data_IF_065377535348
#
_entry.id   IF_065377535348
#
_cell.length_a   1.000
_cell.length_b   1.000
_cell.length_c   1.000
_cell.angle_alpha   90.00
_cell.angle_beta   90.00
_cell.angle_gamma   90.00
#
_symmetry.space_group_name_H-M   'P 1'
#
loop_
_entity.id
_entity.type
_entity.pdbx_description
1 polymer ?
#
# COMPACT_ATOMS: atom_id res chain seq x y z
N UNK A 1 -5.05 -48.16 -68.29
CA UNK A 1 -4.96 -46.98 -67.58
C UNK A 1 -4.46 -46.79 -66.03
N UNK A 2 -3.49 -45.82 -66.15
CA UNK A 2 -2.99 -45.89 -64.67
C UNK A 2 -3.92 -45.16 -63.64
N UNK A 3 -4.68 -44.49 -63.57
CA UNK A 3 -5.38 -44.29 -62.49
C UNK A 3 -6.27 -44.99 -62.25
N UNK A 4 -6.73 -45.95 -63.42
CA UNK A 4 -8.04 -47.67 -62.56
C UNK A 4 -7.17 -48.35 -62.21
N UNK A 5 -5.93 -48.51 -62.30
CA UNK A 5 -5.01 -49.63 -61.11
C UNK A 5 -4.69 -48.35 -60.02
N UNK A 6 -4.50 -47.74 -59.75
CA UNK A 6 -4.42 -47.00 -58.64
C UNK A 6 -5.46 -47.07 -57.66
N UNK A 7 -6.51 -47.18 -58.27
CA UNK A 7 -7.64 -47.60 -57.16
C UNK A 7 -8.36 -48.92 -56.86
N UNK A 8 -6.95 -49.73 -57.02
CA UNK A 8 -7.45 -51.44 -56.53
C UNK A 8 -6.61 -51.61 -55.16
N UNK A 9 -7.96 -51.95 -54.27
CA UNK A 9 -7.43 -52.44 -52.55
C UNK A 9 -6.24 -53.63 -52.79
N UNK A 10 -5.59 -54.10 -51.74
CA UNK A 10 -4.75 -54.71 -51.43
C UNK A 10 -5.39 -56.10 -51.78
N UNK A 11 -5.06 -56.70 -52.67
CA UNK A 11 -5.79 -58.25 -53.01
C UNK A 11 -6.96 -58.28 -53.94
N UNK A 12 -6.92 -56.70 -54.16
CA UNK A 12 -8.29 -56.75 -55.57
C UNK A 12 -7.63 -57.86 -56.99
N UNK A 13 -8.22 -58.13 -57.95
CA UNK A 13 -7.60 -58.47 -59.03
C UNK A 13 -9.08 -58.36 -60.23
N UNK A 14 -8.37 -57.63 -60.99
CA UNK A 14 -8.85 -57.35 -61.84
C UNK A 14 -8.49 -57.90 -63.33
N UNK A 15 -9.04 -58.08 -64.41
CA UNK A 15 -8.76 -59.01 -65.58
C UNK A 15 -9.14 -57.94 -66.85
N UNK A 16 -8.49 -58.13 -67.48
CA UNK A 16 -8.50 -56.97 -69.10
C UNK A 16 -8.04 -58.06 -70.15
N UNK A 17 -8.68 -58.12 -71.08
CA UNK A 17 -8.81 -58.66 -72.20
C UNK A 17 -8.92 -58.49 -73.62
N UNK A 18 -7.70 -58.19 -74.28
CA UNK A 18 -7.39 -58.01 -75.77
C UNK A 18 -7.38 -59.29 -76.50
N UNK A 19 -8.44 -58.97 -77.68
CA UNK A 19 -8.33 -60.18 -78.82
C UNK A 19 -6.79 -59.73 -79.84
N UNK A 20 -6.45 -60.75 -80.04
CA UNK A 20 -5.26 -60.78 -81.38
C UNK A 20 -6.05 -61.18 -82.48
N UNK A 21 -5.57 -60.90 -83.54
CA UNK A 21 -5.64 -62.37 -84.84
C UNK A 21 -4.23 -62.55 -85.13
N UNK A 22 -4.26 -63.28 -85.34
CA UNK A 22 -3.16 -64.50 -85.78
C UNK A 22 -3.66 -65.38 -87.40
N UNK A 23 -2.59 -64.72 -88.37
CA UNK A 23 -2.92 -64.61 -89.74
C UNK A 23 -2.11 -66.00 -90.70
N UNK A 24 -1.91 -66.61 -91.10
CA UNK A 24 -0.75 -67.34 -92.14
C UNK A 24 -0.92 -66.79 -93.36
N UNK A 25 -1.55 -65.44 -93.51
CA UNK A 25 -1.68 -65.23 -94.70
C UNK A 25 -3.05 -65.91 -95.80
N UNK A 26 -3.48 -66.81 -95.32
CA UNK A 26 -4.58 -67.37 -95.88
C UNK A 26 -5.95 -67.99 -95.35
N UNK A 27 -5.30 -67.73 -93.51
CA UNK A 27 -6.80 -68.28 -92.36
C UNK A 27 -6.09 -67.44 -91.25
N UNK A 28 -7.46 -66.99 -90.97
CA UNK A 28 -6.92 -66.27 -89.46
C UNK A 28 -7.68 -66.83 -88.56
N UNK A 29 -7.30 -66.68 -87.11
CA UNK A 29 -7.65 -67.57 -85.71
C UNK A 29 -7.62 -66.01 -84.98
N UNK A 30 -8.42 -66.46 -83.67
CA UNK A 30 -8.34 -65.06 -82.80
C UNK A 30 -8.21 -65.95 -81.30
N UNK A 31 -6.88 -65.28 -80.96
CA UNK A 31 -6.52 -65.45 -79.54
C UNK A 31 -6.71 -64.11 -78.41
N UNK A 32 -6.76 -64.58 -77.21
CA UNK A 32 -6.76 -63.91 -76.32
C UNK A 32 -6.08 -63.66 -75.26
N UNK A 33 -5.80 -62.80 -75.08
CA UNK A 33 -4.25 -61.89 -73.97
C UNK A 33 -5.81 -61.60 -73.20
N UNK A 34 -5.19 -62.48 -71.90
CA UNK A 34 -5.96 -61.70 -70.64
C UNK A 34 -4.84 -61.15 -69.69
N UNK A 35 -4.73 -59.96 -69.29
CA UNK A 35 -3.71 -59.10 -68.22
C UNK A 35 -4.49 -58.98 -67.27
N UNK A 36 -3.92 -59.74 -65.62
CA UNK A 36 -4.19 -59.73 -64.46
C UNK A 36 -3.89 -58.44 -63.78
N UNK A 37 -4.07 -57.59 -63.18
CA UNK A 37 -4.11 -56.34 -62.49
C UNK A 37 -4.45 -56.67 -60.97
N UNK A 38 -3.55 -56.84 -60.55
CA UNK A 38 -3.83 -57.24 -59.01
C UNK A 38 -3.33 -55.67 -57.86
N UNK A 39 -4.16 -55.31 -57.19
CA UNK A 39 -4.08 -54.39 -56.58
C UNK A 39 -2.90 -54.47 -55.07
N UNK A 40 -1.99 -52.88 -55.41
CA UNK A 40 -1.19 -53.55 -54.15
C UNK A 40 -1.36 -52.45 -53.26
N UNK A 41 -0.62 -52.32 -51.88
CA UNK A 41 -1.35 -51.03 -51.07
C UNK A 41 -0.66 -49.77 -51.64
N UNK A 42 -1.21 -48.77 -51.79
CA UNK A 42 -0.36 -47.47 -51.70
C UNK A 42 -0.02 -46.89 -50.34
N UNK A 43 0.36 -45.77 -50.40
CA UNK A 43 1.01 -45.22 -49.10
C UNK A 43 0.10 -44.48 -48.86
N UNK A 44 -0.66 -44.10 -47.53
CA UNK A 44 -1.37 -43.01 -46.92
C UNK A 44 -0.69 -41.64 -47.15
N UNK A 45 -1.69 -40.68 -46.98
CA UNK A 45 -0.46 -39.15 -47.45
C UNK A 45 -1.39 -38.27 -46.11
N UNK A 46 -1.11 -37.56 -45.36
CA UNK A 46 -1.15 -36.47 -44.33
C UNK A 46 -0.78 -35.18 -44.77
N UNK A 47 -1.38 -34.17 -44.05
CA UNK A 47 -1.63 -32.65 -44.68
C UNK A 47 -0.28 -32.15 -43.11
N UNK A 48 -0.06 -30.83 -43.24
CA UNK A 48 0.84 -30.04 -42.31
C UNK A 48 -0.48 -29.50 -41.57
N UNK A 49 -0.40 -30.05 -40.14
CA UNK A 49 -1.51 -28.93 -39.10
C UNK A 49 -0.92 -28.35 -37.57
N UNK A 50 -2.03 -27.22 -37.90
CA UNK A 50 -1.57 -26.44 -37.03
C UNK A 50 -3.03 -26.70 -35.60
N UNK A 51 -2.26 -26.74 -34.05
CA UNK A 51 -3.10 -26.78 -32.81
C UNK A 51 -3.29 -25.96 -32.64
N UNK A 52 -3.91 -25.28 -31.37
CA UNK A 52 -3.81 -24.33 -30.41
C UNK A 52 -4.24 -24.87 -28.92
N UNK A 53 -3.28 -24.43 -28.00
CA UNK A 53 -3.77 -24.68 -26.71
C UNK A 53 -3.53 -23.39 -25.87
N UNK A 54 -3.93 -23.54 -24.49
CA UNK A 54 -3.81 -22.23 -23.90
C UNK A 54 -2.13 -22.81 -23.17
N UNK A 55 -1.41 -21.75 -22.64
CA UNK A 55 -0.66 -22.18 -21.74
C UNK A 55 -0.73 -22.98 -20.10
N UNK A 56 -0.10 -23.87 -20.17
CA UNK A 56 -0.60 -24.55 -18.86
C UNK A 56 -1.53 -25.19 -19.15
N UNK A 57 -1.84 -25.57 -20.01
CA UNK A 57 -3.00 -26.39 -20.86
C UNK A 57 -2.81 -27.13 -21.53
N UNK A 58 -2.70 -28.71 -21.10
CA UNK A 58 -2.27 -29.57 -21.84
C UNK A 58 -3.51 -30.53 -23.10
N UNK A 59 -2.75 -30.27 -24.13
CA UNK A 59 -3.60 -30.52 -25.51
C UNK A 59 -3.49 -31.89 -25.87
N UNK A 60 -4.93 -32.42 -25.56
CA UNK A 60 -4.65 -34.05 -25.92
C UNK A 60 -4.96 -34.29 -27.12
N UNK A 61 -4.19 -34.82 -27.88
CA UNK A 61 -4.30 -35.40 -29.27
C UNK A 61 -5.68 -36.03 -29.87
N UNK A 62 -6.26 -35.80 -31.15
CA UNK A 62 -6.76 -36.82 -31.53
C UNK A 62 -6.82 -37.22 -33.14
N UNK A 63 -7.12 -38.50 -33.23
CA UNK A 63 -6.57 -38.93 -34.67
C UNK A 63 -7.01 -38.06 -35.77
N UNK A 64 -7.74 -37.46 -35.71
CA UNK A 64 -8.60 -36.46 -36.99
C UNK A 64 -7.21 -35.68 -37.35
N UNK A 65 -6.08 -34.90 -35.68
CA UNK A 65 -5.75 -33.64 -36.10
C UNK A 65 -4.42 -34.10 -37.07
N UNK A 66 -4.19 -35.69 -37.32
CA UNK A 66 -3.02 -35.98 -38.19
C UNK A 66 -3.35 -36.05 -39.48
N UNK A 67 -4.35 -35.86 -40.08
CA UNK A 67 -5.07 -35.54 -41.12
C UNK A 67 -4.65 -36.55 -42.55
N UNK A 68 -5.09 -37.87 -41.61
CA UNK A 68 -4.47 -39.26 -42.75
C UNK A 68 -5.42 -39.09 -43.84
N UNK A 69 -5.12 -39.57 -45.11
CA UNK A 69 -5.97 -39.83 -46.18
C UNK A 69 -5.01 -40.98 -47.07
N UNK A 70 -6.27 -42.10 -47.54
CA UNK A 70 -5.93 -43.01 -47.70
C UNK A 70 -6.44 -43.26 -49.76
N UNK A 71 -6.09 -44.13 -50.50
CA UNK A 71 -6.50 -44.28 -51.37
C UNK A 71 -7.55 -45.18 -51.13
N UNK A 72 -7.07 -46.72 -50.92
CA UNK A 72 -7.42 -47.56 -50.32
C UNK A 72 -8.97 -47.54 -49.50
N UNK A 73 -9.77 -48.32 -49.93
CA UNK A 73 -11.10 -47.84 -49.09
C UNK A 73 -11.10 -48.35 -47.74
N UNK A 74 -10.29 -48.95 -47.06
CA UNK A 74 -10.53 -49.51 -46.26
C UNK A 74 -9.42 -48.91 -45.46
N UNK A 75 -8.72 -48.07 -45.88
CA UNK A 75 -7.37 -47.12 -45.17
C UNK A 75 -7.95 -46.73 -43.98
N UNK A 76 -7.47 -46.98 -43.11
CA UNK A 76 -7.71 -46.15 -41.41
C UNK A 76 -6.14 -46.10 -40.79
N UNK A 77 -6.06 -44.62 -40.08
CA UNK A 77 -5.30 -44.41 -39.60
C UNK A 77 -5.00 -45.84 -38.74
N UNK A 78 -3.35 -46.76 -39.05
CA UNK A 78 -2.99 -47.65 -37.52
C UNK A 78 -2.24 -46.82 -36.19
N UNK A 79 -1.62 -45.95 -37.09
CA UNK A 79 -0.43 -45.25 -36.07
C UNK A 79 -0.12 -44.06 -36.97
N UNK A 80 0.82 -43.70 -36.13
CA UNK A 80 1.68 -42.48 -36.29
C UNK A 80 3.08 -42.64 -35.66
N UNK A 81 4.36 -41.99 -36.35
CA UNK A 81 5.85 -41.98 -35.95
C UNK A 81 6.30 -40.84 -36.26
N UNK A 82 6.69 -40.13 -34.73
CA UNK A 82 7.04 -39.23 -34.45
C UNK A 82 8.96 -39.00 -35.56
N UNK A 83 8.78 -37.81 -36.47
CA UNK A 83 10.10 -38.27 -37.06
C UNK A 83 11.06 -36.65 -37.18
N UNK A 84 10.58 -35.78 -36.07
CA UNK A 84 11.49 -34.85 -35.45
C UNK A 84 10.59 -34.44 -33.79
N UNK A 85 11.18 -34.34 -32.68
CA UNK A 85 10.69 -33.70 -31.97
C UNK A 85 10.63 -32.63 -31.75
N UNK A 86 10.25 -31.65 -31.04
CA UNK A 86 9.88 -30.34 -30.65
C UNK A 86 11.03 -29.74 -30.07
N UNK A 87 11.38 -28.64 -30.00
CA UNK A 87 12.12 -27.72 -28.86
C UNK A 87 11.90 -27.24 -28.07
N UNK A 88 10.59 -26.55 -27.68
CA UNK A 88 9.99 -26.22 -26.41
C UNK A 88 8.54 -26.81 -26.00
N UNK A 89 8.19 -26.98 -24.87
CA UNK A 89 7.65 -27.89 -24.08
C UNK A 89 7.54 -29.60 -23.98
N UNK A 90 6.72 -30.22 -24.12
CA UNK A 90 6.92 -31.61 -24.37
C UNK A 90 5.47 -32.63 -24.67
N UNK A 91 6.39 -33.15 -25.80
CA UNK A 91 5.23 -33.96 -26.39
C UNK A 91 5.30 -35.64 -25.70
N UNK A 92 3.90 -36.01 -24.93
CA UNK A 92 4.35 -37.16 -24.14
C UNK A 92 3.02 -37.60 -24.53
N UNK A 93 3.65 -39.21 -24.34
CA UNK A 93 3.16 -40.19 -24.17
C UNK A 93 2.61 -41.38 -22.94
N UNK A 94 1.17 -41.47 -22.27
CA UNK A 94 1.02 -42.24 -21.35
C UNK A 94 1.62 -44.28 -21.36
N UNK A 95 2.40 -44.58 -20.96
CA UNK A 95 2.83 -45.71 -21.23
C UNK A 95 1.84 -47.13 -20.21
N UNK A 96 0.71 -46.22 -19.78
CA UNK A 96 -0.02 -47.23 -18.68
C UNK A 96 0.25 -46.93 -17.65
N UNK A 97 0.99 -46.40 -16.97
CA UNK A 97 1.79 -45.95 -15.38
C UNK A 97 1.78 -44.56 -14.98
N UNK A 98 2.40 -43.86 -16.27
CA UNK A 98 3.02 -42.58 -16.30
C UNK A 98 2.75 -41.70 -18.21
N UNK A 99 2.84 -40.53 -17.68
CA UNK A 99 3.42 -40.06 -18.61
C UNK A 99 5.07 -39.63 -19.13
N UNK A 100 5.59 -39.99 -20.16
CA UNK A 100 6.79 -39.80 -20.66
C UNK A 100 6.84 -39.29 -22.08
N UNK A 101 8.08 -38.73 -22.16
CA UNK A 101 8.45 -37.69 -23.22
C UNK A 101 8.55 -38.80 -24.41
N UNK A 102 7.88 -37.99 -25.25
CA UNK A 102 7.83 -38.97 -26.58
C UNK A 102 9.67 -39.12 -27.29
N UNK A 103 9.91 -40.01 -27.95
CA UNK A 103 11.27 -40.20 -28.62
C UNK A 103 11.52 -40.15 -29.63
N UNK A 104 12.72 -39.67 -30.48
CA UNK A 104 12.41 -39.96 -31.87
C UNK A 104 12.11 -41.40 -32.58
N UNK A 105 11.25 -41.58 -33.80
CA UNK A 105 11.01 -42.66 -34.67
C UNK A 105 10.24 -43.76 -33.77
N UNK A 106 9.35 -42.74 -32.34
CA UNK A 106 8.55 -43.70 -31.76
C UNK A 106 6.94 -43.52 -32.77
N UNK A 107 6.34 -44.78 -32.10
CA UNK A 107 5.40 -45.31 -33.14
C UNK A 107 4.63 -45.20 -32.26
N UNK A 108 3.29 -44.44 -32.23
CA UNK A 108 2.19 -44.63 -31.54
C UNK A 108 1.07 -45.12 -32.02
N UNK A 109 -0.22 -46.32 -31.77
CA UNK A 109 -1.23 -46.61 -32.47
C UNK A 109 -2.29 -45.69 -32.02
N UNK A 110 -2.98 -45.46 -33.35
CA UNK A 110 -4.45 -44.78 -33.38
C UNK A 110 -5.42 -45.02 -31.99
N UNK A 111 -5.20 -46.47 -31.74
CA UNK A 111 -5.94 -46.77 -30.21
C UNK A 111 -5.20 -46.00 -28.73
N UNK A 112 -4.24 -45.49 -28.59
CA UNK A 112 -3.70 -45.21 -28.06
C UNK A 112 -4.08 -43.80 -28.13
N UNK A 113 -3.62 -42.97 -29.19
CA UNK A 113 -4.32 -41.38 -29.52
C UNK A 113 -5.75 -41.56 -29.25
N UNK A 114 -6.78 -42.33 -29.93
CA UNK A 114 -8.12 -42.96 -29.26
C UNK A 114 -8.54 -42.57 -27.92
N UNK A 115 -7.44 -43.10 -26.97
CA UNK A 115 -7.69 -42.76 -25.64
C UNK A 115 -7.21 -42.04 -24.64
N UNK A 116 -6.61 -41.21 -25.46
CA UNK A 116 -6.05 -39.59 -25.04
C UNK A 116 -4.50 -39.81 -24.32
N UNK A 117 -3.71 -40.84 -24.97
CA UNK A 117 -2.76 -41.27 -24.42
C UNK A 117 -1.38 -40.46 -24.85
N UNK A 118 -1.96 -39.81 -25.70
CA UNK A 118 -0.78 -38.21 -26.87
C UNK A 118 -1.61 -37.08 -26.49
N UNK A 119 -0.09 -36.67 -25.39
CA UNK A 119 -0.83 -35.02 -25.51
C UNK A 119 0.51 -34.38 -25.81
N UNK A 120 0.31 -32.72 -25.87
CA UNK A 120 1.30 -31.85 -25.69
C UNK A 120 1.10 -31.25 -24.31
N UNK A 121 2.16 -30.67 -23.45
CA UNK A 121 2.56 -30.02 -22.41
C UNK A 121 3.37 -28.97 -22.60
N UNK A 122 2.66 -27.96 -22.85
CA UNK A 122 3.40 -26.17 -22.72
C UNK A 122 4.29 -26.41 -21.95
N UNK A 123 5.46 -25.65 -21.83
CA UNK A 123 6.58 -25.30 -20.71
C UNK A 123 5.40 -24.13 -20.10
N UNK A 124 5.49 -24.18 -18.46
CA UNK A 124 4.84 -23.44 -17.78
C UNK A 124 4.99 -21.73 -18.02
N UNK A 125 4.19 -20.87 -18.19
CA UNK A 125 4.09 -19.50 -18.16
C UNK A 125 4.54 -19.39 -19.73
N UNK A 126 4.42 -19.97 -21.01
CA UNK A 126 5.56 -19.95 -21.96
C UNK A 126 4.01 -19.82 -23.25
N UNK A 127 4.16 -18.87 -23.95
CA UNK A 127 3.50 -18.73 -24.65
C UNK A 127 4.08 -18.42 -26.48
N UNK A 128 3.11 -18.78 -27.48
CA UNK A 128 3.59 -17.92 -28.41
C UNK A 128 2.95 -18.75 -29.87
N UNK A 129 2.77 -17.58 -31.13
CA UNK A 129 2.41 -18.25 -32.12
C UNK A 129 3.40 -19.32 -32.33
N UNK A 130 3.52 -20.24 -33.47
CA UNK A 130 4.08 -21.64 -33.45
C UNK A 130 5.59 -21.55 -32.69
N UNK A 131 4.87 -21.74 -31.15
CA UNK A 131 5.71 -21.86 -29.89
C UNK A 131 6.55 -23.05 -30.31
N UNK A 132 6.42 -24.01 -30.84
CA UNK A 132 7.11 -24.74 -31.40
C UNK A 132 6.34 -25.86 -32.33
N UNK A 133 7.08 -27.05 -33.06
CA UNK A 133 6.89 -27.91 -33.68
C UNK A 133 7.57 -29.47 -33.82
N UNK A 134 6.54 -30.35 -34.26
CA UNK A 134 7.19 -31.58 -34.58
C UNK A 134 7.26 -32.18 -35.88
N UNK A 135 7.50 -33.49 -36.34
CA UNK A 135 7.23 -33.70 -37.68
C UNK A 135 6.70 -35.36 -37.26
N UNK A 136 6.03 -35.74 -38.21
CA UNK A 136 4.98 -37.00 -37.90
C UNK A 136 4.98 -37.36 -39.20
N UNK A 137 4.91 -38.90 -39.56
CA UNK A 137 4.49 -39.85 -40.01
C UNK A 137 2.71 -40.43 -40.00
N UNK A 138 1.64 -40.45 -40.88
CA UNK A 138 0.78 -41.55 -40.69
C UNK A 138 1.19 -42.62 -41.64
N UNK A 139 0.97 -43.86 -41.02
CA UNK A 139 0.73 -45.23 -41.53
C UNK A 139 -0.70 -46.27 -41.24
N UNK A 140 -0.87 -46.88 -42.02
CA UNK A 140 -2.35 -47.71 -42.71
C UNK A 140 -1.84 -49.21 -41.91
N UNK A 141 -0.75 -49.43 -41.45
CA UNK A 141 -0.54 -50.72 -40.90
C UNK A 141 0.52 -51.09 -41.56
N UNK A 142 1.08 -51.23 -43.27
CA UNK A 142 1.82 -51.07 -44.12
C UNK A 142 2.92 -50.43 -44.61
N UNK A 143 2.43 -49.42 -44.77
CA UNK A 143 3.47 -48.11 -45.29
C UNK A 143 3.05 -47.27 -44.61
N UNK A 144 4.14 -46.00 -44.20
CA UNK A 144 3.84 -44.83 -44.43
C UNK A 144 4.09 -43.53 -45.01
N UNK A 145 3.22 -42.49 -44.74
CA UNK A 145 3.45 -41.09 -45.39
C UNK A 145 4.51 -40.47 -45.65
N UNK A 146 4.31 -39.31 -46.10
CA UNK A 146 6.09 -38.39 -46.40
C UNK A 146 5.52 -37.70 -44.85
N UNK A 147 6.61 -37.23 -44.29
CA UNK A 147 6.98 -36.56 -43.30
C UNK A 147 6.29 -35.31 -43.20
N UNK A 148 4.99 -34.75 -42.13
CA UNK A 148 4.62 -33.71 -41.90
C UNK A 148 4.65 -32.71 -40.89
N UNK A 149 4.51 -31.90 -40.80
CA UNK A 149 4.54 -31.01 -39.56
C UNK A 149 3.25 -30.70 -38.91
N UNK A 150 3.17 -30.82 -37.49
CA UNK A 150 2.19 -30.19 -36.72
C UNK A 150 2.84 -29.03 -35.67
N UNK A 151 2.03 -27.81 -36.39
CA UNK A 151 2.66 -26.51 -35.66
C UNK A 151 2.02 -26.66 -34.36
N UNK A 152 2.24 -26.40 -33.18
CA UNK A 152 1.67 -26.04 -31.81
C UNK A 152 1.87 -24.60 -31.64
N UNK A 153 0.62 -23.95 -31.66
CA UNK A 153 0.38 -22.34 -30.98
C UNK A 153 0.10 -22.53 -29.26
N UNK A 154 0.64 -21.46 -28.73
CA UNK A 154 -0.04 -21.51 -27.60
C UNK A 154 -0.35 -20.16 -26.91
N UNK A 155 -1.47 -19.85 -26.72
CA UNK A 155 -2.37 -19.18 -26.38
C UNK A 155 -1.63 -18.26 -24.44
N UNK A 156 -1.41 -17.30 -24.74
CA UNK A 156 -1.03 -16.49 -23.44
C UNK A 156 -2.57 -16.82 -22.39
N UNK A 157 -2.74 -16.64 -21.32
CA UNK A 157 -3.74 -16.42 -19.85
C UNK A 157 -2.81 -15.95 -19.00
N UNK A 158 -3.38 -15.25 -18.76
CA UNK A 158 -3.07 -14.45 -16.94
C UNK A 158 -2.78 -15.10 -15.80
N UNK A 159 -1.95 -14.88 -15.49
CA UNK A 159 -0.85 -15.70 -14.56
C UNK A 159 -1.41 -14.21 -13.12
N UNK A 160 -1.39 -14.87 -12.27
CA UNK A 160 -1.46 -14.45 -10.94
C UNK A 160 -0.24 -13.44 -10.37
N UNK A 161 -0.07 -12.30 -10.34
CA UNK A 161 1.36 -11.93 -9.53
C UNK A 161 1.28 -12.17 -8.31
N UNK A 162 2.66 -12.90 -7.86
CA UNK A 162 3.31 -13.49 -6.28
C UNK A 162 3.64 -11.74 -5.84
N UNK A 163 3.36 -11.44 -4.74
CA UNK A 163 3.41 -10.36 -3.91
C UNK A 163 4.33 -10.84 -2.55
N UNK A 164 5.57 -10.13 -1.61
CA UNK A 164 6.25 -10.75 -0.86
C UNK A 164 6.14 -9.41 0.14
N UNK A 165 6.29 -10.22 1.26
CA UNK A 165 6.43 -8.69 1.86
C UNK A 165 7.34 -7.97 2.08
N UNK A 166 7.34 -6.96 2.53
CA UNK A 166 8.74 -5.77 2.93
C UNK A 166 9.16 -5.35 4.10
N UNK A 167 10.28 -4.50 4.54
CA UNK A 167 10.26 -4.03 5.69
C UNK A 167 10.93 -2.87 5.44
N UNK A 168 10.86 -1.71 6.66
CA UNK A 168 11.60 -0.59 6.52
C UNK A 168 12.04 0.21 7.71
N UNK A 169 12.76 0.92 8.27
CA UNK A 169 12.64 1.11 9.32
C UNK A 169 12.90 2.59 9.48
N UNK A 170 12.47 3.70 11.00
CA UNK A 170 12.43 4.90 10.60
C UNK A 170 12.48 5.26 12.34
N UNK A 171 13.15 6.16 12.49
CA UNK A 171 13.40 7.22 14.10
C UNK A 171 12.21 8.19 13.72
N UNK A 172 11.02 8.12 14.82
CA UNK A 172 10.42 9.34 15.07
C UNK A 172 10.92 10.82 15.04
N UNK A 173 10.60 11.28 14.81
CA UNK A 173 10.73 12.98 14.16
C UNK A 173 11.36 12.90 12.78
N UNK A 174 11.99 11.60 12.40
CA UNK A 174 11.87 11.71 11.14
C UNK A 174 11.48 10.84 10.22
N UNK A 175 11.37 11.39 8.58
CA UNK A 175 10.49 10.52 7.72
C UNK A 175 11.08 9.50 6.75
N UNK A 176 10.90 8.23 6.41
CA UNK A 176 11.48 7.32 5.33
C UNK A 176 10.26 7.79 4.47
N UNK A 177 11.57 7.56 3.17
CA UNK A 177 10.84 8.63 1.81
C UNK A 177 11.18 7.14 0.81
N UNK A 178 10.76 6.39 0.20
CA UNK A 178 10.87 5.61 -0.94
C UNK A 178 10.70 5.99 -1.96
N UNK A 179 11.63 6.62 -2.88
CA UNK A 179 10.63 7.66 -4.06
C UNK A 179 11.16 6.75 -5.34
N UNK A 180 11.70 5.80 -5.61
CA UNK A 180 11.75 4.78 -6.99
C UNK A 180 11.41 3.26 -6.76
N UNK A 181 10.68 3.55 -7.56
CA UNK A 181 9.80 2.04 -7.93
C UNK A 181 10.14 0.69 -7.41
N UNK A 182 11.48 0.62 -8.02
CA UNK A 182 12.54 -0.84 -7.61
C UNK A 182 12.90 -0.59 -6.10
N UNK A 183 12.75 -0.01 -5.24
CA UNK A 183 12.94 0.27 -4.10
C UNK A 183 11.95 0.42 -3.26
N UNK A 184 10.59 0.52 -4.09
CA UNK A 184 9.44 0.25 -3.01
C UNK A 184 8.78 -0.85 -2.96
N UNK A 185 7.34 -1.31 -2.52
CA UNK A 185 6.92 -2.46 -2.08
C UNK A 185 6.67 -3.12 -3.51
N UNK A 186 6.92 -2.63 -4.45
CA UNK A 186 6.70 -3.50 -5.93
C UNK A 186 8.18 -3.26 -6.33
N UNK A 187 9.14 -4.19 -5.99
CA UNK A 187 10.56 -4.17 -5.70
C UNK A 187 10.57 -5.46 -6.65
N UNK A 188 12.02 -5.70 -6.65
CA UNK A 188 12.57 -7.17 -7.25
C UNK A 188 12.17 -8.22 -7.27
N UNK A 189 11.38 -8.67 -5.47
CA UNK A 189 11.27 -9.20 -5.01
C UNK A 189 9.45 -9.56 -5.42
N UNK A 190 8.70 -9.12 -5.83
CA UNK A 190 7.45 -8.87 -6.10
C UNK A 190 7.52 -9.36 -7.53
N UNK A 191 6.89 -10.34 -8.28
CA UNK A 191 6.76 -10.80 -9.70
C UNK A 191 5.79 -11.05 -10.16
N UNK A 192 5.42 -11.68 -11.91
CA UNK A 192 4.70 -12.09 -12.64
C UNK A 192 4.96 -12.59 -13.45
N UNK A 193 4.57 -13.82 -13.72
CA UNK A 193 4.96 -14.58 -14.76
C UNK A 193 4.97 -14.13 -16.62
N UNK A 194 3.56 -12.97 -16.70
CA UNK A 194 3.35 -12.19 -17.54
C UNK A 194 3.89 -11.05 -17.63
N UNK A 195 5.27 -11.13 -18.47
CA UNK A 195 6.13 -9.96 -18.54
C UNK A 195 6.00 -9.03 -19.13
N UNK A 196 4.97 -9.14 -19.88
CA UNK A 196 4.25 -7.90 -20.48
C UNK A 196 3.99 -6.62 -19.95
N UNK A 197 3.45 -7.26 -18.21
CA UNK A 197 1.96 -6.75 -17.39
C UNK A 197 2.90 -5.94 -16.72
N UNK A 198 1.94 -4.80 -15.91
CA UNK A 198 2.31 -3.32 -15.58
C UNK A 198 2.16 -3.54 -13.81
N UNK A 199 2.38 -4.33 -12.74
CA UNK A 199 1.80 -4.51 -11.58
C UNK A 199 1.87 -2.91 -10.66
N UNK A 200 1.05 -2.95 -10.07
CA UNK A 200 0.25 -1.54 -9.29
C UNK A 200 -0.25 -2.06 -8.16
N UNK A 201 0.13 -1.05 -7.14
CA UNK A 201 -0.84 -1.33 -5.75
C UNK A 201 -2.45 -0.38 -5.98
N UNK A 202 -3.19 -1.55 -5.88
CA UNK A 202 -4.54 -1.31 -5.77
C UNK A 202 -5.52 -0.60 -4.62
N UNK A 203 -4.83 -1.07 -3.26
CA UNK A 203 -5.46 -1.17 -2.18
C UNK A 203 -4.62 -1.40 -0.78
N UNK A 204 -4.51 -0.61 -0.23
CA UNK A 204 -3.52 -0.45 1.18
C UNK A 204 -4.75 -0.59 2.47
N UNK A 205 -4.38 -1.12 3.56
CA UNK A 205 -5.07 -1.51 4.58
C UNK A 205 -3.94 -1.68 5.85
N UNK A 206 -4.45 -1.44 7.20
CA UNK A 206 -3.73 -1.42 8.37
C UNK A 206 -4.99 -2.56 8.91
N UNK A 207 -3.59 -2.79 10.53
CA UNK A 207 -4.20 -3.58 11.25
C UNK A 207 -4.98 -2.77 12.17
N UNK A 208 -5.34 -2.27 12.45
CA UNK A 208 -6.29 -0.93 13.03
C UNK A 208 -7.52 -1.27 12.85
N UNK A 209 -7.74 -1.41 11.51
CA UNK A 209 -8.81 -1.69 10.56
C UNK A 209 -9.23 -0.49 9.49
N UNK A 210 -8.06 0.37 9.28
CA UNK A 210 -7.96 1.37 8.34
C UNK A 210 -8.13 0.77 7.07
N UNK A 211 -9.07 1.13 6.19
CA UNK A 211 -8.75 0.63 4.48
C UNK A 211 -8.92 1.52 3.24
N UNK A 212 -7.91 1.78 2.24
CA UNK A 212 -8.53 3.17 1.17
C UNK A 212 -8.01 2.52 0.22
N UNK A 213 -8.48 2.77 -1.08
CA UNK A 213 -7.86 2.56 -2.62
C UNK A 213 -6.87 3.24 -2.84
N UNK A 214 -6.22 2.47 -3.44
CA UNK A 214 -5.02 3.27 -4.18
C UNK A 214 -5.13 3.89 -5.34
N UNK A 215 -4.96 4.95 -5.67
CA UNK A 215 -5.74 5.79 -6.91
C UNK A 215 -4.52 5.82 -7.87
N UNK A 216 -5.08 5.11 -9.44
CA UNK A 216 -4.19 4.77 -10.10
C UNK A 216 -3.02 6.01 -10.62
N UNK A 217 -2.03 6.03 -11.30
CA UNK A 217 -0.88 6.44 -11.51
C UNK A 217 -0.62 7.31 -10.59
N UNK A 218 -0.08 7.23 -9.15
CA UNK A 218 -0.01 8.12 -8.20
C UNK A 218 1.18 7.85 -7.69
N UNK A 219 2.41 8.28 -7.44
CA UNK A 219 3.64 8.01 -6.36
C UNK A 219 3.59 8.84 -4.93
N UNK A 220 4.85 7.74 -4.04
CA UNK A 220 4.66 8.65 -3.02
C UNK A 220 4.11 9.97 -2.72
N UNK A 221 4.22 11.21 -3.65
CA UNK A 221 4.05 12.38 -3.57
C UNK A 221 2.76 12.53 -3.62
N UNK A 222 1.62 12.24 -4.37
CA UNK A 222 0.26 12.44 -4.21
C UNK A 222 -0.51 10.79 -4.21
N UNK A 223 -0.03 10.57 -3.49
CA UNK A 223 -0.48 8.48 -3.14
C UNK A 223 -1.74 9.00 -2.30
N UNK A 224 -2.06 7.93 -2.24
CA UNK A 224 -3.33 7.16 -1.01
C UNK A 224 -2.06 7.46 0.31
N UNK A 225 -2.56 7.88 1.62
CA UNK A 225 -2.22 8.33 2.90
C UNK A 225 -3.85 7.25 3.88
N UNK A 226 -2.70 6.69 4.78
CA UNK A 226 -3.44 5.07 5.59
C UNK A 226 -2.96 6.17 7.16
N UNK A 227 -3.59 5.84 8.13
CA UNK A 227 -3.25 6.15 9.22
C UNK A 227 -3.00 4.82 10.18
N UNK A 228 -1.95 4.43 10.41
CA UNK A 228 -1.06 3.36 11.33
C UNK A 228 -1.79 3.81 12.81
N UNK A 229 -0.70 2.77 13.43
CA UNK A 229 -0.32 3.32 15.31
C UNK A 229 0.46 4.41 15.30
N UNK A 230 1.97 3.82 14.79
CA UNK A 230 3.08 4.94 15.00
C UNK A 230 2.92 5.95 14.20
N UNK A 231 2.11 6.21 13.04
CA UNK A 231 2.49 7.38 12.14
C UNK A 231 1.42 6.74 10.86
N UNK A 232 2.05 7.75 9.83
CA UNK A 232 1.14 7.86 8.94
C UNK A 232 2.18 7.41 7.31
N UNK A 233 1.43 6.29 7.00
CA UNK A 233 2.27 6.00 5.20
C UNK A 233 1.27 6.62 4.49
N UNK A 234 2.10 7.04 2.97
CA UNK A 234 1.50 7.37 2.06
C UNK A 234 1.97 6.90 0.81
N UNK A 235 0.91 5.81 0.22
CA UNK A 235 1.74 5.09 -0.92
C UNK A 235 1.38 5.43 -2.47
N UNK A 236 1.70 5.29 -3.28
CA UNK A 236 1.53 5.75 -4.41
C UNK A 236 1.25 3.94 -5.23
N UNK A 237 0.10 4.21 -6.40
CA UNK A 237 -0.21 2.84 -7.45
C UNK A 237 1.40 2.30 -7.97
N UNK A 238 2.42 3.01 -7.93
CA UNK A 238 3.87 2.52 -8.74
C UNK A 238 4.74 1.94 -7.57
N UNK A 239 4.03 1.64 -6.01
CA UNK A 239 4.61 1.16 -4.97
C UNK A 239 5.82 2.18 -4.43
N UNK A 240 6.40 3.21 -4.73
CA UNK A 240 6.62 4.20 -3.99
C UNK A 240 5.93 4.83 -2.67
N UNK A 241 6.48 5.18 -0.97
CA UNK A 241 5.96 5.40 -0.42
C UNK A 241 6.96 6.26 0.40
N UNK A 242 5.89 6.95 1.39
CA UNK A 242 6.24 8.33 2.57
C UNK A 242 5.63 7.26 3.60
N UNK A 243 6.46 7.31 4.66
CA UNK A 243 5.79 7.25 5.86
C UNK A 243 6.60 8.11 7.30
N UNK A 244 5.55 8.81 8.09
CA UNK A 244 5.70 9.71 8.89
C UNK A 244 5.80 9.21 10.12
N UNK A 245 6.40 9.22 11.10
CA UNK A 245 6.10 9.12 11.98
C UNK A 245 5.32 10.45 13.07
N UNK A 246 4.41 9.80 14.50
CA UNK A 246 3.27 10.68 14.84
C UNK A 246 3.93 11.31 16.19
N UNK A 247 5.18 11.08 16.65
CA UNK A 247 6.09 11.55 17.62
C UNK A 247 5.16 11.07 18.85
N UNK A 248 4.93 9.85 18.97
CA UNK A 248 3.70 8.86 20.06
C UNK A 248 4.99 7.81 21.34
N UNK A 249 6.61 7.61 20.17
CA UNK A 249 7.04 6.79 20.80
C UNK A 249 8.10 7.71 21.67
N UNK A 250 8.64 7.39 23.19
CA UNK A 250 9.73 7.79 23.61
C UNK A 250 11.14 7.31 23.43
N UNK A 251 12.04 8.52 23.98
CA UNK A 251 13.39 7.55 23.34
C UNK A 251 13.49 5.64 24.17
N UNK A 252 14.07 4.54 23.65
CA UNK A 252 14.40 3.50 23.86
C UNK A 252 13.05 3.04 23.53
N UNK A 253 11.78 3.17 23.22
CA UNK A 253 10.27 2.90 22.85
C UNK A 253 10.52 2.25 21.44
N UNK A 254 9.95 1.13 21.07
CA UNK A 254 9.66 0.92 19.66
C UNK A 254 8.83 0.08 19.49
N UNK A 255 8.18 0.49 18.40
CA UNK A 255 6.74 -0.04 17.18
C UNK A 255 6.91 -0.37 16.26
N UNK A 256 6.13 -1.39 15.74
CA UNK A 256 6.10 -1.65 14.34
C UNK A 256 4.35 -1.44 13.60
N UNK A 257 4.45 -0.51 12.93
CA UNK A 257 3.08 -0.52 11.89
C UNK A 257 2.93 -1.59 10.78
N UNK A 258 1.85 -2.47 10.53
CA UNK A 258 1.85 -3.29 9.39
C UNK A 258 0.41 -3.00 8.56
N UNK A 259 1.33 -2.59 7.23
CA UNK A 259 0.28 -2.61 6.13
C UNK A 259 -0.11 -3.69 5.46
N UNK A 260 -0.78 -4.10 5.22
CA UNK A 260 -1.30 -4.93 3.95
C UNK A 260 -1.68 -4.48 2.87
N UNK A 261 -0.75 -4.59 1.24
CA UNK A 261 -0.88 -3.76 0.26
C UNK A 261 -1.64 -4.93 -0.55
N UNK A 262 -2.57 -4.52 -1.64
CA UNK A 262 -2.96 -5.14 -2.71
C UNK A 262 -1.67 -4.95 -4.08
N UNK A 263 -1.30 -6.12 -4.34
CA UNK A 263 -0.63 -6.20 -5.92
C UNK A 263 -1.63 -6.64 -7.07
N UNK A 264 -1.99 -5.88 -8.27
CA UNK A 264 -2.67 -6.32 -9.41
C UNK A 264 -1.92 -5.79 -10.29
N UNK A 265 -1.97 -6.65 -11.36
CA UNK A 265 -1.34 -6.60 -13.11
C UNK A 265 -2.54 -6.58 -13.70
N UNK A 266 -3.95 -5.89 -12.94
CA UNK A 266 -4.92 -5.91 -13.67
C UNK A 266 -6.11 -6.72 -13.76
N UNK A 267 -6.07 -8.05 -14.11
CA UNK A 267 -6.62 -9.20 -14.15
C UNK A 267 -6.74 -10.15 -12.85
N UNK A 268 -5.80 -10.08 -12.20
CA UNK A 268 -5.49 -10.65 -10.84
C UNK A 268 -5.08 -10.25 -9.60
N UNK A 269 -4.86 -10.55 -8.64
CA UNK A 269 -4.19 -9.77 -7.64
C UNK A 269 -3.73 -10.99 -6.44
N UNK A 270 -2.42 -10.27 -5.76
CA UNK A 270 -2.10 -11.08 -4.93
C UNK A 270 -1.99 -10.21 -3.65
N UNK A 271 -1.12 -10.38 -2.07
CA UNK A 271 -1.50 -9.34 -1.02
C UNK A 271 -0.15 -9.82 -0.16
N UNK A 272 0.70 -8.38 -0.29
CA UNK A 272 1.59 -8.76 0.82
C UNK A 272 1.62 -7.69 1.68
N UNK A 273 2.66 -7.71 2.61
CA UNK A 273 2.82 -6.36 4.31
C UNK A 273 4.43 -6.07 3.73
N UNK A 274 4.02 -4.67 4.23
CA UNK A 274 5.28 -3.68 4.47
C UNK A 274 4.71 -3.63 5.89
N UNK A 275 6.10 -3.75 6.94
CA UNK A 275 6.16 -3.96 8.18
C UNK A 275 7.47 -2.76 8.38
N UNK A 276 6.96 -1.74 9.16
CA UNK A 276 7.84 -0.21 9.42
C UNK A 276 7.91 0.02 10.73
N UNK A 277 8.93 -0.66 10.98
CA UNK A 277 9.59 -0.65 12.42
C UNK A 277 10.40 1.09 12.86
N UNK A 278 8.83 1.65 13.92
CA UNK A 278 9.35 2.37 14.41
C UNK A 278 10.32 2.67 15.82
N UNK A 279 11.37 3.52 16.14
CA UNK A 279 12.07 3.52 17.25
C UNK A 279 12.05 5.11 17.05
N UNK A 280 11.12 5.19 19.00
CA UNK A 280 11.45 6.27 19.47
C UNK A 280 12.47 7.48 19.55
N UNK A 281 12.45 8.49 19.48
CA UNK A 281 13.50 9.65 19.80
C UNK A 281 13.09 10.28 21.18
N UNK A 282 13.75 11.49 21.77
CA UNK A 282 13.60 12.72 22.32
C UNK A 282 12.74 13.35 21.13
N UNK A 283 11.37 14.14 21.99
CA UNK A 283 11.23 15.67 21.26
C UNK A 283 11.72 16.41 22.47
N UNK A 284 11.36 17.56 21.75
CA UNK A 284 11.68 18.67 22.73
C UNK A 284 10.26 18.87 23.24
N UNK A 285 10.29 19.80 24.61
CA UNK A 285 9.46 20.30 25.55
C UNK A 285 8.98 21.54 24.60
N UNK A 286 7.06 21.73 24.41
CA UNK A 286 7.20 23.01 24.27
C UNK A 286 6.77 23.86 25.45
N UNK A 287 7.05 25.21 25.51
CA UNK A 287 6.69 26.07 26.07
C UNK A 287 5.84 27.32 25.82
N UNK A 288 4.64 27.27 26.82
CA UNK A 288 4.37 28.17 26.34
C UNK A 288 4.01 29.39 27.59
N UNK A 289 3.52 30.52 26.38
CA UNK A 289 3.99 31.81 27.31
C UNK A 289 2.64 31.89 28.57
N UNK A 290 3.20 32.70 29.89
CA UNK A 290 2.60 32.89 30.95
C UNK A 290 2.11 34.11 31.34
N UNK A 291 0.97 34.63 32.11
CA UNK A 291 0.77 36.19 32.70
C UNK A 291 0.52 36.16 33.91
N UNK A 292 0.62 36.94 34.61
CA UNK A 292 0.37 37.11 36.03
C UNK A 292 -0.18 38.42 36.53
N UNK A 293 -0.99 38.99 37.32
CA UNK A 293 -1.02 40.35 38.11
C UNK A 293 -1.30 40.50 39.30
N UNK A 294 -0.30 41.29 40.00
CA UNK A 294 -0.03 41.91 41.00
C UNK A 294 -0.52 43.68 41.01
N UNK A 295 -1.38 43.69 42.11
CA UNK A 295 -1.63 45.13 42.68
C UNK A 295 -1.22 45.75 43.86
N UNK A 296 -0.27 46.47 43.48
CA UNK A 296 0.96 46.98 44.11
C UNK A 296 0.60 47.84 45.17
N UNK A 297 -0.72 48.60 45.17
CA UNK A 297 -0.81 49.18 46.36
C UNK A 297 -1.68 48.58 47.12
N UNK A 298 -1.45 47.17 46.99
CA UNK A 298 -1.61 46.13 48.26
C UNK A 298 -0.90 45.29 48.53
N UNK A 299 -0.21 44.35 47.20
CA UNK A 299 0.81 43.65 47.54
C UNK A 299 2.58 44.14 47.33
N UNK A 300 3.41 43.93 47.97
CA UNK A 300 4.65 43.71 47.40
C UNK A 300 5.22 42.83 47.22
N UNK A 301 4.50 41.71 47.21
CA UNK A 301 5.26 40.59 46.99
C UNK A 301 4.20 39.16 45.93
N UNK A 302 4.29 38.73 44.99
CA UNK A 302 3.32 37.58 44.35
C UNK A 302 4.04 36.49 44.85
N UNK A 303 3.65 35.72 45.43
CA UNK A 303 4.02 33.94 45.02
C UNK A 303 3.18 33.28 44.35
N UNK A 304 3.83 32.64 43.56
CA UNK A 304 3.13 31.21 43.20
C UNK A 304 3.90 29.81 43.45
N UNK A 305 2.96 29.24 43.78
CA UNK A 305 3.49 28.04 44.04
C UNK A 305 3.28 26.85 43.05
N UNK A 306 3.93 25.57 43.17
CA UNK A 306 4.49 24.67 42.66
C UNK A 306 2.63 23.92 42.30
N UNK A 307 2.60 23.55 40.59
CA UNK A 307 1.41 23.13 40.48
C UNK A 307 -0.01 23.87 40.54
N UNK A 308 0.29 25.22 40.42
CA UNK A 308 -1.10 26.30 40.80
C UNK A 308 -1.29 26.52 38.91
N UNK A 309 -2.32 27.22 38.74
CA UNK A 309 -2.90 27.03 37.49
C UNK A 309 -1.90 28.36 36.84
N UNK A 310 -1.02 28.89 37.70
CA UNK A 310 -0.49 30.26 37.36
C UNK A 310 1.19 29.98 37.39
N UNK A 311 1.84 28.48 37.64
CA UNK A 311 2.95 27.99 37.99
C UNK A 311 3.56 27.97 35.68
N UNK A 312 4.79 28.74 35.90
CA UNK A 312 5.09 28.96 34.74
C UNK A 312 5.50 27.63 33.78
N UNK A 313 5.53 26.26 34.40
CA UNK A 313 5.11 24.75 34.10
C UNK A 313 3.93 24.09 33.82
N UNK A 314 3.19 24.87 34.52
CA UNK A 314 1.30 24.05 34.34
C UNK A 314 0.66 23.84 32.54
N UNK A 315 1.04 24.72 31.71
CA UNK A 315 0.92 24.82 30.52
C UNK A 315 1.71 24.43 30.00
N UNK A 316 3.00 24.15 29.83
CA UNK A 316 4.39 23.55 29.25
C UNK A 316 3.87 22.02 28.98
N UNK A 317 4.15 21.37 27.60
CA UNK A 317 3.81 20.24 27.36
C UNK A 317 5.28 19.19 26.88
N UNK A 318 5.75 17.95 27.01
CA UNK A 318 6.03 17.61 26.15
C UNK A 318 5.46 16.46 25.85
N UNK A 319 5.86 15.70 24.69
CA UNK A 319 5.67 14.65 24.15
C UNK A 319 6.11 13.09 24.40
N UNK A 320 7.00 13.50 24.89
CA UNK A 320 7.61 12.01 25.39
C UNK A 320 7.10 11.85 27.30
N UNK A 321 5.80 11.03 27.37
CA UNK A 321 4.89 10.95 28.21
C UNK A 321 5.92 10.53 30.23
N UNK A 322 7.05 10.34 30.04
CA UNK A 322 8.08 9.99 31.05
C UNK A 322 8.81 10.82 31.28
N UNK A 323 9.39 11.70 29.96
CA UNK A 323 10.08 13.21 31.18
C UNK A 323 9.57 14.21 31.47
N UNK A 324 10.23 14.68 32.42
CA UNK A 324 10.09 15.61 33.68
C UNK A 324 10.93 16.61 33.34
N UNK A 325 9.68 18.05 32.72
CA UNK A 325 10.27 19.42 32.44
C UNK A 325 10.58 20.12 33.40
N UNK A 326 11.53 20.77 33.64
CA UNK A 326 12.36 22.00 34.51
C UNK A 326 12.56 22.95 33.92
N UNK A 327 12.50 24.13 34.52
CA UNK A 327 12.89 25.15 34.23
C UNK A 327 14.51 24.89 34.65
N UNK A 328 15.29 25.60 33.78
CA UNK A 328 16.86 25.61 33.27
C UNK A 328 17.43 27.10 33.32
N UNK A 329 16.81 27.91 32.83
CA UNK A 329 17.89 29.25 32.68
C UNK A 329 16.07 29.85 32.58
N UNK A 330 16.94 31.57 33.37
CA UNK A 330 16.01 33.01 33.69
C UNK A 330 16.50 33.82 32.83
N UNK A 331 15.53 34.74 32.21
CA UNK A 331 16.45 35.84 31.63
C UNK A 331 15.51 37.35 31.50
N UNK A 332 16.30 38.36 31.57
CA UNK A 332 14.99 39.47 32.04
C UNK A 332 14.51 39.63 30.23
N UNK A 333 13.34 40.35 30.04
CA UNK A 333 13.04 40.92 28.74
C UNK A 333 12.03 40.24 28.02
N UNK A 334 11.29 40.42 27.18
CA UNK A 334 10.19 39.61 26.39
C UNK A 334 10.49 39.14 25.17
N UNK A 335 11.80 39.18 25.02
CA UNK A 335 12.42 38.79 23.82
C UNK A 335 13.36 37.16 24.05
N UNK A 336 12.75 36.61 24.09
CA UNK A 336 13.17 34.56 24.01
C UNK A 336 14.76 34.47 23.61
N UNK A 337 15.19 34.14 25.02
CA UNK A 337 17.14 33.88 24.58
C UNK A 337 17.89 35.19 25.20
N UNK A 338 16.93 36.63 24.85
CA UNK A 338 17.52 37.25 24.87
C UNK A 338 17.72 38.14 26.71
N UNK A 339 18.32 39.26 26.73
CA UNK A 339 18.58 39.78 28.19
C UNK A 339 19.38 39.29 29.33
N UNK A 340 19.79 40.00 30.17
CA UNK A 340 20.36 39.46 31.28
C UNK A 340 20.02 37.99 31.97
N UNK A 341 20.95 36.99 31.80
CA UNK A 341 20.79 35.57 32.71
C UNK A 341 20.58 36.12 33.90
N UNK A 342 20.41 35.06 34.53
CA UNK A 342 20.20 34.88 35.71
C UNK A 342 20.17 33.07 36.11
N UNK A 343 20.52 32.98 37.79
CA UNK A 343 20.50 31.74 37.93
C UNK A 343 18.89 31.49 38.61
N UNK A 344 18.62 29.66 38.11
CA UNK A 344 17.21 29.08 38.67
C UNK A 344 16.81 29.14 40.57
N UNK A 345 16.41 29.19 40.67
CA UNK A 345 15.91 29.41 42.18
C UNK A 345 16.81 30.68 42.67
N UNK A 346 17.38 31.90 42.60
CA UNK A 346 18.55 33.11 42.32
C UNK A 346 17.17 34.42 42.29
N UNK A 347 18.17 35.21 42.54
CA UNK A 347 16.82 36.87 42.31
C UNK A 347 17.66 37.30 41.12
N UNK A 348 16.85 37.38 40.47
CA UNK A 348 17.07 38.19 39.11
C UNK A 348 16.27 39.37 39.28
N UNK A 349 17.11 40.66 38.60
CA UNK A 349 16.59 41.94 39.03
C UNK A 349 16.20 42.39 37.61
N UNK A 350 14.90 43.07 37.95
CA UNK A 350 14.18 43.12 36.45
C UNK A 350 14.07 45.24 36.47
N UNK A 351 13.29 45.55 35.83
CA UNK A 351 13.09 46.97 36.06
C UNK A 351 12.06 47.61 36.95
N UNK A 352 10.83 46.78 37.60
CA UNK A 352 10.05 47.00 38.38
C UNK A 352 9.75 46.33 39.72
N UNK A 353 10.95 45.19 39.51
CA UNK A 353 10.81 44.36 41.10
C UNK A 353 12.19 42.71 40.09
N UNK A 354 12.03 42.29 41.04
CA UNK A 354 13.04 40.73 41.44
C UNK A 354 11.96 39.81 41.29
N UNK A 355 12.11 39.14 40.22
CA UNK A 355 11.67 37.25 40.27
C UNK A 355 12.94 36.76 40.48
N UNK A 356 12.38 35.51 41.22
CA UNK A 356 13.28 34.49 41.93
C UNK A 356 12.14 33.40 40.81
N UNK A 357 12.44 32.13 39.82
CA UNK A 357 11.48 31.08 39.38
C UNK A 357 12.21 29.94 39.74
N UNK A 358 12.10 28.90 40.46
CA UNK A 358 12.54 27.59 40.87
C UNK A 358 12.37 26.76 39.32
N UNK A 359 13.25 25.55 39.81
CA UNK A 359 13.49 24.76 38.35
C UNK A 359 12.19 23.84 38.45
N UNK A 360 11.10 23.71 39.32
CA UNK A 360 9.79 23.08 39.21
C UNK A 360 8.45 24.29 38.59
N UNK A 361 8.86 25.35 38.19
CA UNK A 361 7.84 26.47 37.99
C UNK A 361 7.28 27.41 38.76
N UNK A 362 8.03 26.92 39.85
CA UNK A 362 7.31 28.16 41.21
C UNK A 362 8.15 29.32 41.47
N UNK A 363 7.48 30.23 41.26
CA UNK A 363 7.93 31.22 41.22
C UNK A 363 7.79 32.64 42.42
N UNK A 364 8.31 33.67 42.58
CA UNK A 364 8.05 34.46 43.54
C UNK A 364 8.71 36.05 42.70
N UNK A 365 8.06 37.04 42.62
CA UNK A 365 7.87 38.58 42.23
C UNK A 365 8.07 39.22 43.44
N UNK A 366 8.74 39.97 43.45
CA UNK A 366 8.87 40.86 44.76
C UNK A 366 9.12 42.47 44.06
N UNK A 367 7.79 43.13 43.97
CA UNK A 367 7.94 44.44 43.67
C UNK A 367 9.42 45.71 44.48
N UNK A 368 9.97 46.39 43.17
CA UNK A 368 10.43 47.46 44.00
C UNK A 368 9.90 48.27 45.17
N UNK A 369 11.10 48.82 45.84
CA UNK A 369 10.45 49.37 47.07
C UNK A 369 10.05 50.91 47.15
N UNK A 370 8.86 51.61 47.12
CA UNK A 370 8.44 52.69 46.74
C UNK A 370 7.63 52.73 45.09
N UNK A 371 7.69 51.83 44.68
CA UNK A 371 7.13 51.48 43.19
C UNK A 371 5.37 52.26 42.97
N UNK A 372 5.11 52.05 44.31
CA UNK A 372 3.87 52.68 44.70
C UNK A 372 3.49 53.97 44.25
N UNK A 373 4.64 54.54 44.99
CA UNK A 373 4.56 56.00 45.02
C UNK A 373 4.84 56.60 43.82
N UNK A 374 5.83 55.86 42.57
CA UNK A 374 6.12 56.45 41.76
C UNK A 374 4.97 56.14 40.24
N UNK A 375 4.10 55.13 40.35
CA UNK A 375 3.28 54.80 39.71
C UNK A 375 1.66 55.72 39.99
N UNK A 376 1.30 56.03 39.26
CA UNK A 376 0.19 56.85 39.08
C UNK A 376 -1.28 56.03 39.82
N UNK A 377 -2.10 56.47 40.22
CA UNK A 377 -3.44 55.76 40.37
C UNK A 377 -4.24 55.23 39.32
N UNK A 378 -4.41 53.64 39.15
CA UNK A 378 -4.66 53.07 38.02
C UNK A 378 -3.68 53.04 36.98
N UNK A 379 -2.62 53.17 36.98
CA UNK A 379 -1.52 53.26 36.00
C UNK A 379 -1.39 51.80 36.14
N UNK A 380 -0.96 51.24 34.75
CA UNK A 380 -0.64 49.70 34.41
C UNK A 380 1.18 49.79 33.82
N UNK A 381 2.00 48.51 34.26
CA UNK A 381 2.67 48.56 33.42
C UNK A 381 3.22 47.10 33.47
N UNK A 382 4.28 46.78 32.29
CA UNK A 382 4.70 45.04 32.18
C UNK A 382 6.03 44.98 32.43
N UNK A 383 6.30 44.01 33.71
CA UNK A 383 7.38 43.38 33.37
C UNK A 383 7.90 42.23 32.84
N UNK A 384 8.27 41.63 32.29
CA UNK A 384 8.86 41.06 30.83
C UNK A 384 10.30 39.92 31.79
N UNK A 385 10.04 38.57 31.40
CA UNK A 385 11.24 37.73 32.04
C UNK A 385 10.79 36.60 30.55
N UNK A 386 11.82 35.68 30.35
CA UNK A 386 11.69 34.47 29.50
C UNK A 386 12.68 33.52 30.34
N UNK A 387 12.27 32.18 30.35
CA UNK A 387 12.21 30.67 30.96
C UNK A 387 12.84 30.27 29.73
N UNK A 388 13.62 29.15 29.70
CA UNK A 388 14.04 27.61 28.87
C UNK A 388 13.06 26.85 29.88
N UNK A 389 12.62 26.05 29.68
CA UNK A 389 12.28 24.58 29.75
C UNK A 389 13.19 23.62 29.32
N UNK A 390 13.51 22.40 30.09
CA UNK A 390 13.83 21.25 29.52
C UNK A 390 13.73 20.12 30.22
N UNK A 391 13.88 18.87 29.35
CA UNK A 391 13.20 17.34 29.33
C UNK A 391 14.68 16.66 30.00
N UNK A 392 15.89 17.37 29.68
CA UNK A 392 17.05 17.00 30.46
C UNK A 392 17.72 16.44 29.13
N UNK A 393 17.17 16.65 27.68
CA UNK A 393 17.95 16.54 26.48
C UNK A 393 18.12 17.63 25.50
N UNK A 394 16.79 18.15 25.53
CA UNK A 394 16.64 19.37 24.73
C UNK A 394 15.80 20.68 25.13
N UNK A 395 15.27 21.83 24.48
CA UNK A 395 15.27 22.32 25.48
C UNK A 395 14.24 23.55 24.73
N UNK A 396 13.41 24.41 25.01
CA UNK A 396 12.43 25.30 24.77
C UNK A 396 12.32 26.61 25.38
N UNK A 397 11.68 27.80 25.11
CA UNK A 397 11.80 28.91 25.78
C UNK A 397 10.58 30.03 25.83
N UNK A 398 9.80 29.70 26.74
CA UNK A 398 8.79 30.74 27.07
C UNK A 398 8.95 32.08 27.50
N UNK A 399 8.05 33.15 28.20
CA UNK A 399 7.89 34.04 28.38
C UNK A 399 6.81 34.51 29.37
N UNK A 400 7.27 34.75 30.52
CA UNK A 400 6.15 34.98 31.74
C UNK A 400 6.33 36.99 31.77
N UNK A 401 4.87 37.28 31.88
CA UNK A 401 4.55 38.97 31.83
C UNK A 401 3.34 38.73 33.36
N UNK A 402 4.23 39.41 33.95
CA UNK A 402 3.72 40.54 35.08
C UNK A 402 3.40 42.10 34.89
N UNK A 403 2.07 41.73 34.71
CA UNK A 403 1.21 43.10 34.96
C UNK A 403 1.42 43.74 36.13
N UNK A 404 1.96 44.52 36.82
CA UNK A 404 1.68 45.66 37.76
C UNK A 404 0.95 46.49 37.59
N UNK A 405 -0.23 46.64 38.56
CA UNK A 405 -1.26 47.87 38.45
C UNK A 405 -1.05 48.46 39.88
N UNK A 406 -1.02 49.77 39.60
CA UNK A 406 -1.42 50.54 41.15
C UNK A 406 -2.86 50.68 41.04
N UNK A 407 -3.41 49.68 41.82
CA UNK A 407 -4.89 49.70 41.28
C UNK A 407 -5.54 50.99 42.82
N UNK A 408 -5.03 51.45 44.03
CA UNK A 408 -5.71 52.40 44.66
C UNK A 408 -7.03 52.27 45.13
N UNK A 409 -7.85 53.51 45.70
CA UNK A 409 -8.96 53.31 45.75
C UNK A 409 -9.96 53.43 44.71
N UNK A 410 -9.36 53.92 43.74
CA UNK A 410 -9.95 54.03 42.45
C UNK A 410 -10.59 52.51 41.80
N UNK A 411 -9.83 51.90 41.54
CA UNK A 411 -10.17 50.81 40.92
C UNK A 411 -11.18 50.14 41.99
N UNK A 412 -11.34 49.97 43.29
CA UNK A 412 -12.24 49.89 44.36
C UNK A 412 -13.63 50.47 44.09
N UNK A 413 -13.67 51.96 43.48
CA UNK A 413 -14.84 52.77 43.99
C UNK A 413 -15.48 52.53 42.65
N UNK A 414 -14.34 52.35 41.41
CA UNK A 414 -15.38 51.68 39.92
C UNK A 414 -15.85 50.44 40.47
N UNK A 415 -15.27 49.56 40.57
CA UNK A 415 -15.99 47.91 40.88
C UNK A 415 -16.76 47.88 41.99
N UNK A 416 -16.98 48.99 42.86
CA UNK A 416 -18.23 48.86 44.04
C UNK A 416 -19.51 49.48 42.97
N UNK A 417 -19.13 50.50 42.67
CA UNK A 417 -20.26 51.84 41.44
C UNK A 417 -20.61 51.00 40.65
N UNK A 418 -19.81 49.72 40.06
CA UNK A 418 -20.25 48.74 38.73
C UNK A 418 -21.19 47.48 39.67
N UNK A 419 -20.85 47.12 40.35
CA UNK A 419 -21.36 46.54 41.27
C UNK A 419 -23.03 46.75 41.72
N UNK A 420 -22.82 48.10 42.60
CA UNK A 420 -24.05 48.87 42.69
C UNK A 420 -25.05 49.32 41.78
N UNK A 421 -24.04 49.36 40.64
CA UNK A 421 -25.28 49.80 39.08
C UNK A 421 -26.05 48.55 38.54
N UNK A 422 -25.25 46.93 38.72
CA UNK A 422 -25.81 45.98 38.41
C UNK A 422 -26.93 45.34 39.38
N UNK A 423 -27.03 45.63 40.59
CA UNK A 423 -27.96 45.35 41.60
C UNK A 423 -29.10 46.44 41.81
N UNK A 424 -28.80 47.68 41.53
CA UNK A 424 -29.81 48.58 40.67
C UNK A 424 -30.94 48.03 39.45
N UNK A 425 -30.06 47.60 38.86
CA UNK A 425 -30.00 46.69 37.35
C UNK A 425 -31.76 45.88 37.68
N UNK A 426 -30.96 44.99 38.51
CA UNK A 426 -31.37 43.70 38.70
C UNK A 426 -32.91 43.57 39.94
N UNK A 427 -32.83 45.12 40.61
CA UNK A 427 -33.56 45.38 41.34
C UNK A 427 -35.11 46.09 40.39
N UNK A 428 -34.72 46.67 39.62
CA UNK A 428 -35.61 47.22 38.64
C UNK A 428 -35.94 46.35 37.56
N UNK A 429 -35.47 45.56 37.54
CA UNK A 429 -35.87 43.78 36.86
C UNK A 429 -36.95 43.02 37.15
N UNK A 430 -36.65 42.93 38.45
CA UNK A 430 -37.54 42.09 39.45
C UNK A 430 -38.75 42.72 39.74
N UNK A 431 -38.74 44.17 39.82
CA UNK A 431 -40.07 45.06 40.42
C UNK A 431 -40.89 45.16 38.95
N UNK A 432 -40.59 45.05 37.68
CA UNK A 432 -41.38 44.87 36.47
C UNK A 432 -41.63 43.72 36.37
N UNK A 433 -41.46 42.55 36.69
CA UNK A 433 -41.39 41.34 36.93
C UNK A 433 -42.51 40.98 37.63
N UNK A 434 -42.74 41.44 38.80
CA UNK A 434 -44.05 41.47 39.71
C UNK A 434 -45.17 42.51 38.97
N UNK A 435 -44.85 43.40 38.39
CA UNK A 435 -45.93 44.33 37.46
C UNK A 435 -46.76 43.12 36.83
N UNK A 436 -45.96 42.04 36.17
CA UNK A 436 -46.82 41.12 35.15
C UNK A 436 -47.03 39.85 35.51
N UNK A 437 -47.57 39.74 36.47
CA UNK A 437 -48.17 38.47 37.11
C UNK A 437 -47.52 37.23 36.39
N UNK A 438 -46.17 37.01 36.65
CA UNK A 438 -44.88 35.74 36.19
C UNK A 438 -44.74 35.70 37.41
N UNK A 439 -45.08 34.34 38.57
CA UNK A 439 -44.48 34.07 39.58
C UNK A 439 -42.87 33.24 39.27
N UNK A 440 -41.67 33.53 39.28
CA UNK A 440 -40.64 33.63 39.14
C UNK A 440 -40.45 32.74 40.63
N UNK A 441 -39.46 31.81 40.94
CA UNK A 441 -39.20 30.53 41.88
C UNK A 441 -38.28 31.52 42.72
N UNK A 442 -38.68 32.01 44.28
CA UNK A 442 -37.77 32.24 45.52
C UNK A 442 -36.34 32.09 45.21
N UNK A 443 -35.54 32.59 45.02
CA UNK A 443 -34.43 32.97 44.37
C UNK A 443 -33.75 33.07 46.46
N UNK A 444 -33.42 31.65 46.85
CA UNK A 444 -32.84 32.17 48.68
C UNK A 444 -31.52 32.96 48.48
N UNK A 445 -31.45 33.89 49.92
CA UNK A 445 -30.53 35.13 49.51
C UNK A 445 -29.06 34.09 50.01
N UNK A 446 -28.23 33.41 49.42
CA UNK A 446 -26.98 33.33 49.50
C UNK A 446 -26.05 33.35 48.03
N UNK A 447 -25.95 34.94 47.77
CA UNK A 447 -25.92 35.01 46.67
C UNK A 447 -24.33 35.85 47.10
N UNK A 448 -23.37 34.58 47.30
CA UNK A 448 -21.59 35.64 47.62
C UNK A 448 -21.15 35.77 46.20
N UNK A 449 -21.15 37.19 45.77
CA UNK A 449 -20.64 37.59 44.00
C UNK A 449 -19.09 37.58 44.68
N UNK A 450 -18.62 35.91 44.22
CA UNK A 450 -17.25 36.08 44.02
C UNK A 450 -16.58 37.30 42.81
N UNK A 451 -16.17 38.33 43.02
CA UNK A 451 -15.58 39.21 42.41
C UNK A 451 -13.91 38.74 41.57
N UNK A 452 -13.38 37.66 41.35
CA UNK A 452 -12.92 37.53 41.11
C UNK A 452 -13.02 37.14 39.39
N UNK A 453 -14.41 36.46 38.93
CA UNK A 453 -14.58 35.96 37.99
C UNK A 453 -15.19 37.15 36.61
N UNK A 454 -15.41 38.46 36.59
CA UNK A 454 -15.37 39.77 35.93
C UNK A 454 -14.33 39.97 35.13
N UNK A 455 -14.28 39.02 33.47
CA UNK A 455 -13.72 39.43 32.84
C UNK A 455 -14.28 40.59 32.02
N UNK A 456 -13.18 41.33 31.77
CA UNK A 456 -13.28 43.14 31.41
C UNK A 456 -12.89 42.48 29.45
N UNK A 457 -13.82 43.61 28.66
CA UNK A 457 -13.61 43.30 27.65
C UNK A 457 -12.13 44.01 27.07
N UNK A 458 -11.33 43.92 26.52
CA UNK A 458 -10.29 44.34 26.03
C UNK A 458 -10.37 45.86 25.05
#
# INVERSE_FOLDING_TARGET
>A
NKDAADVLDPGDIVTDSFNYTVSDGTATDIGVITITVVGVNDAPTASNNTITTNEDTNHVFSTSEFNFSDTDDSGSLNKIKITSLEDNGALQYYNGSSWVDVTLNQEITALDISNGYLRFKPDANENGSSYTSFEFQVSDGTAYSSSNTMTVNVTAVNDTPTATDDTASVTDGSSVTVSNASSGVIDDNDTDPDSSDTLVITNISHTNGNSSNVTSSTTYSNGTSIVGTYGTLTIGADGTYTYTPNGSLDTGESGNDVFTYTLSDGSATDTATITISVTGANDAPAASNDSNTIDISTNSTLTVTDGSIKDVLTNDTDADTNDTISVTEIRTGALEGAGTSGVVGSSLTGTYGTLIINSNGSYTYIVNTGLDDTLDKGQIVFEYFNYTVSDGTTTDTGSIVIKLQNGGQVVKEIREKKAERLIKRESKRSEKSNKSNFKLPKIESNFELNLNQIDLPK
#
